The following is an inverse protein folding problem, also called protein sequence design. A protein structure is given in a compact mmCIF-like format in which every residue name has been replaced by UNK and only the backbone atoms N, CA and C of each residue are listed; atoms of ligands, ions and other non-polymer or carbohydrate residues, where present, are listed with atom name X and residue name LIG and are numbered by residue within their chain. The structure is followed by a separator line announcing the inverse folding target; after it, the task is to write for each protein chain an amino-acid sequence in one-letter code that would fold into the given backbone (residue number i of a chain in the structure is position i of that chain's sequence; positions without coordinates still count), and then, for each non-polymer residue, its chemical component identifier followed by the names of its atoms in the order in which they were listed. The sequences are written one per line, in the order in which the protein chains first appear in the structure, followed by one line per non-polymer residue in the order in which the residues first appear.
data_IF_508288482660
#
_entry.id   IF_508288482660
#
_cell.length_a   1.000
_cell.length_b   1.000
_cell.length_c   1.000
_cell.angle_alpha   90.00
_cell.angle_beta   90.00
_cell.angle_gamma   90.00
#
_symmetry.space_group_name_H-M   'P 1'
#
loop_
_entity.id
_entity.type
_entity.pdbx_description
1 polymer ?
#
# COMPACT_ATOMS: atom_id res chain seq x y z
N UNK A 1 -1.32 16.66 6.41
CA UNK A 1 -2.27 15.74 7.01
C UNK A 1 -1.44 14.94 5.86
N UNK A 2 -1.33 13.46 6.08
CA UNK A 2 -1.18 12.20 5.28
C UNK A 2 -2.48 12.15 4.08
N UNK A 3 -2.47 11.83 2.71
CA UNK A 3 -3.07 11.73 1.40
C UNK A 3 -3.89 10.85 2.01
N UNK A 4 -5.08 10.27 1.21
CA UNK A 4 -4.98 8.96 1.44
C UNK A 4 -4.96 8.08 -0.38
N UNK A 5 -4.86 7.13 -0.18
CA UNK A 5 -4.06 6.29 -1.44
C UNK A 5 -4.60 6.68 -2.58
N UNK A 6 -6.05 6.74 -2.48
CA UNK A 6 -7.05 7.07 -3.60
C UNK A 6 -6.85 8.05 -4.06
N UNK A 7 -6.22 9.37 -3.35
CA UNK A 7 -6.23 10.52 -3.48
C UNK A 7 -4.88 10.73 -4.47
N UNK A 8 -3.62 9.70 -3.99
CA UNK A 8 -2.87 9.70 -4.91
C UNK A 8 -2.66 8.71 -6.22
N UNK A 9 -3.35 8.03 -6.12
CA UNK A 9 -3.82 7.40 -7.65
C UNK A 9 -4.40 8.33 -8.21
N UNK A 10 -5.90 9.25 -7.50
CA UNK A 10 -6.29 9.54 -8.48
C UNK A 10 -5.27 11.30 -9.35
N UNK A 11 -4.41 11.41 -8.11
CA UNK A 11 -3.44 12.47 -9.16
C UNK A 11 -2.54 12.53 -9.69
N UNK A 12 -2.09 10.91 -9.33
CA UNK A 12 -1.25 9.97 -10.52
C UNK A 12 -1.86 9.69 -11.76
N UNK A 13 -3.55 9.81 -11.60
CA UNK A 13 -3.93 9.39 -12.66
C UNK A 13 -4.13 10.56 -14.15
N UNK A 14 -4.25 11.43 -13.39
CA UNK A 14 -4.20 13.10 -14.00
C UNK A 14 -2.85 13.38 -14.49
N UNK A 15 -1.60 12.71 -14.31
CA UNK A 15 -0.47 12.63 -15.39
C UNK A 15 0.07 11.88 -16.01
N UNK A 16 -0.73 10.73 -15.76
CA UNK A 16 -1.32 9.79 -16.91
C UNK A 16 -2.24 10.49 -17.72
N UNK A 17 -2.96 10.74 -17.63
CA UNK A 17 -4.05 11.89 -18.80
C UNK A 17 -2.71 12.34 -19.78
N UNK A 18 -2.21 12.95 -18.65
CA UNK A 18 -1.52 14.47 -19.37
C UNK A 18 -0.40 13.76 -20.22
N UNK A 19 0.49 13.09 -20.01
CA UNK A 19 1.33 12.43 -20.73
C UNK A 19 1.05 11.79 -22.09
N UNK A 20 -0.22 11.05 -21.88
CA UNK A 20 -0.89 10.27 -22.85
C UNK A 20 -1.79 11.23 -23.69
N UNK A 21 -2.13 12.63 -23.56
CA UNK A 21 -3.17 13.29 -24.02
C UNK A 21 -4.23 13.14 -24.12
N UNK A 22 -5.09 12.51 -23.07
CA UNK A 22 -5.93 11.87 -22.76
C UNK A 22 -6.55 13.01 -22.04
N UNK A 23 -8.02 13.21 -22.11
CA UNK A 23 -9.18 14.12 -21.18
C UNK A 23 -8.96 13.66 -20.19
N UNK A 24 -9.68 14.58 -19.15
CA UNK A 24 -9.92 14.17 -17.70
C UNK A 24 -10.51 12.94 -17.42
N UNK A 25 -11.66 12.97 -18.66
CA UNK A 25 -12.70 12.32 -18.39
C UNK A 25 -12.81 10.56 -19.28
N UNK A 26 -11.38 10.52 -19.67
CA UNK A 26 -11.18 8.95 -20.33
C UNK A 26 -10.18 8.16 -19.30
N UNK A 27 -11.22 7.33 -18.56
CA UNK A 27 -10.91 6.27 -17.88
C UNK A 27 -10.49 6.60 -16.24
N UNK A 28 -10.69 7.41 -15.98
CA UNK A 28 -10.35 8.22 -14.85
C UNK A 28 -10.25 7.36 -13.52
N UNK A 29 -11.14 6.00 -13.31
CA UNK A 29 -11.58 5.55 -12.48
C UNK A 29 -10.72 4.19 -12.70
N UNK A 30 -10.43 3.99 -13.83
CA UNK A 30 -9.80 2.41 -14.70
C UNK A 30 -8.28 2.48 -13.91
N UNK A 31 -8.00 3.79 -14.33
CA UNK A 31 -6.50 4.04 -14.63
C UNK A 31 -6.09 4.13 -12.51
N UNK A 32 -7.15 4.93 -11.97
CA UNK A 32 -6.88 5.21 -10.59
C UNK A 32 -7.17 3.87 -9.81
N UNK A 33 -7.99 2.89 -10.39
CA UNK A 33 -8.13 1.75 -9.08
C UNK A 33 -6.44 0.32 -9.25
N UNK A 34 -6.39 0.98 -10.98
CA UNK A 34 -4.84 -0.06 -11.41
C UNK A 34 -3.79 0.84 -10.43
N UNK A 35 -3.65 1.95 -10.29
CA UNK A 35 -2.58 2.39 -9.83
C UNK A 35 -2.30 2.13 -8.11
N UNK A 36 -3.42 2.72 -7.71
CA UNK A 36 -4.67 2.06 -5.92
C UNK A 36 -3.82 0.59 -5.84
N UNK A 37 -4.14 -0.21 -6.44
CA UNK A 37 -3.77 -1.53 -6.22
C UNK A 37 -2.27 -1.97 -6.54
N UNK A 38 -1.80 -1.48 -7.52
CA UNK A 38 -0.10 -1.88 -7.51
C UNK A 38 0.39 -0.84 -6.24
N UNK A 39 -0.23 0.25 -5.55
CA UNK A 39 0.72 0.72 -4.08
C UNK A 39 0.02 -0.20 -3.25
N UNK A 40 -1.01 -0.69 -3.05
CA UNK A 40 -1.38 -1.94 -2.18
C UNK A 40 -0.88 -3.31 -2.02
N UNK A 41 -0.58 -3.50 -3.27
CA UNK A 41 0.65 -4.37 -3.65
C UNK A 41 1.94 -4.69 -2.96
N UNK A 42 2.52 -3.33 -3.49
CA UNK A 42 3.78 -2.90 -2.73
C UNK A 42 4.09 -2.79 -1.07
N UNK A 43 2.86 -2.21 -0.74
CA UNK A 43 2.92 -1.98 0.52
C UNK A 43 2.91 -3.74 1.27
N UNK A 44 1.99 -4.14 1.07
CA UNK A 44 1.91 -5.45 1.73
C UNK A 44 3.03 -6.50 1.36
N UNK A 45 3.46 -6.28 0.60
CA UNK A 45 5.26 -7.20 -0.12
C UNK A 45 6.29 -6.49 0.92
N UNK A 46 5.74 -5.32 1.15
CA UNK A 46 7.21 -4.48 1.87
C UNK A 46 7.02 -5.11 3.38
N UNK A 47 5.82 -4.79 4.08
CA UNK A 47 5.06 -5.30 5.07
C UNK A 47 5.21 -7.24 5.79
N UNK A 48 5.68 -7.93 4.44
CA UNK A 48 6.40 -9.12 5.10
C UNK A 48 7.56 -9.27 5.04
N UNK A 49 8.47 -8.75 4.05
CA UNK A 49 10.22 -8.38 4.01
C UNK A 49 10.13 -7.52 5.59
N UNK A 50 9.45 -6.77 6.09
CA UNK A 50 9.86 -6.42 7.58
C UNK A 50 9.77 -7.22 8.37
N UNK A 51 8.51 -7.89 8.50
CA UNK A 51 8.32 -9.10 9.32
C UNK A 51 9.16 -10.23 9.21
N UNK A 52 9.77 -10.18 8.26
CA UNK A 52 10.63 -11.11 7.87
C UNK A 52 12.24 -10.66 8.15
N UNK A 53 12.42 -9.87 8.31
CA UNK A 53 13.60 -9.12 9.14
C UNK A 53 13.49 -9.16 10.77
N UNK A 54 12.52 -8.72 11.19
CA UNK A 54 12.03 -8.33 12.64
C UNK A 54 12.43 -9.71 13.03
N UNK A 55 11.49 -11.32 12.18
CA UNK A 55 11.77 -12.26 12.84
C UNK A 55 13.12 -13.34 12.95
N UNK A 56 13.91 -13.01 12.12
CA UNK A 56 15.32 -13.37 12.18
C UNK A 56 16.40 -12.79 13.26
N UNK A 57 16.09 -11.15 13.43
CA UNK A 57 16.76 -10.19 14.24
C UNK A 57 16.49 -11.37 16.10
N UNK A 58 15.00 -11.63 15.60
CA UNK A 58 14.55 -12.16 17.08
C UNK A 58 14.70 -13.37 17.02
N UNK A 59 15.63 -14.08 16.62
CA UNK A 59 15.10 -15.86 16.26
C UNK A 59 16.18 -16.57 17.18
N UNK A 60 16.52 -16.18 18.35
CA UNK A 60 16.90 -16.68 19.58
C UNK A 60 15.67 -17.09 20.29
N UNK A 61 14.38 -16.22 20.32
CA UNK A 61 13.14 -16.05 21.17
C UNK A 61 11.99 -16.35 19.60
N UNK A 62 11.81 -17.80 19.39
CA UNK A 62 10.99 -17.85 18.18
C UNK A 62 9.50 -17.70 18.69
N UNK A 63 9.08 -17.37 20.14
CA UNK A 63 7.48 -17.31 20.64
C UNK A 63 8.25 -15.66 20.09
N UNK A 64 9.11 -14.96 20.58
CA UNK A 64 8.14 -13.46 20.65
C UNK A 64 8.75 -12.88 19.10
N UNK A 65 9.62 -13.53 18.63
CA UNK A 65 9.81 -13.23 16.74
C UNK A 65 8.51 -13.72 16.43
N UNK A 66 8.17 -14.88 15.95
CA UNK A 66 6.85 -14.61 15.90
C UNK A 66 5.49 -13.79 16.20
N UNK A 67 5.86 -13.50 17.36
CA UNK A 67 4.56 -12.29 17.82
C UNK A 67 4.83 -10.96 17.23
N UNK A 68 5.90 -10.52 17.35
CA UNK A 68 6.48 -9.52 16.49
C UNK A 68 6.33 -9.56 15.20
N UNK A 69 6.37 -10.48 14.14
CA UNK A 69 6.00 -10.74 13.00
C UNK A 69 5.01 -10.51 12.81
N UNK A 70 3.59 -11.48 13.47
CA UNK A 70 2.92 -11.45 13.44
C UNK A 70 1.80 -9.66 13.89
N UNK A 71 2.50 -9.28 14.33
CA UNK A 71 1.98 -7.72 14.97
C UNK A 71 2.47 -6.84 13.90
N UNK A 72 3.42 -6.42 12.99
CA UNK A 72 3.58 -6.03 12.27
C UNK A 72 2.93 -6.22 10.68
N UNK A 73 2.48 -7.50 10.78
CA UNK A 73 1.55 -8.04 9.49
C UNK A 73 0.31 -7.48 9.34
N UNK A 74 -0.21 -7.64 11.14
CA UNK A 74 -1.37 -6.88 11.20
C UNK A 74 -1.93 -5.44 11.24
N UNK A 75 -0.97 -4.70 12.04
CA UNK A 75 -1.19 -3.39 11.90
C UNK A 75 -0.66 -2.62 10.44
N UNK A 76 -0.02 -3.19 9.38
CA UNK A 76 0.02 -2.73 8.22
C UNK A 76 -0.94 -2.89 7.64
N UNK A 77 -2.07 -4.12 7.69
CA UNK A 77 -2.92 -4.53 7.04
C UNK A 77 -3.90 -3.35 7.16
N UNK A 78 -4.42 -3.66 8.46
CA UNK A 78 -5.09 -2.03 9.05
C UNK A 78 -4.96 -0.92 8.58
N UNK A 79 -3.68 -0.50 8.63
CA UNK A 79 -3.27 1.02 7.87
C UNK A 79 -3.84 0.95 6.59
N UNK A 80 -3.34 -0.19 6.16
CA UNK A 80 -3.23 -0.12 4.20
C UNK A 80 -4.85 0.00 3.78
N UNK A 81 -5.73 -0.99 4.79
CA UNK A 81 -7.20 -1.09 4.84
C UNK A 81 -7.87 0.77 4.62
N UNK A 82 -7.49 1.39 5.96
CA UNK A 82 -7.76 1.96 6.41
C UNK A 82 -7.70 3.37 5.35
N UNK A 83 -6.62 3.63 4.95
CA UNK A 83 -6.09 4.61 3.10
C UNK A 83 -6.94 4.26 2.39
N UNK A 84 -6.89 2.55 2.10
CA UNK A 84 -7.69 2.83 0.98
C UNK A 84 -9.42 3.05 1.48
N UNK A 85 -9.81 2.66 2.61
CA UNK A 85 -11.38 3.20 2.41
C UNK A 85 -11.22 4.76 2.47
N UNK A 86 -10.47 5.92 2.34
CA UNK A 86 -10.49 7.05 2.49
C UNK A 86 -10.54 7.57 1.16
N UNK A 87 -12.16 7.44 0.67
CA UNK A 87 -12.02 8.03 -0.82
C UNK A 87 -12.79 8.83 -0.75
#
# INVERSE_FOLDING_TARGET
MTKSLRERAEQATQEVQQILGLSAEEHPKEISDAIEKTIIHALLEERHRCADIAFEFLGEDQFKAKHVAEEIRRINSVLVSNLSSMR
#
